data_IF_467823852428
#
_entry.id   IF_467823852428
#
_cell.length_a   1.000
_cell.length_b   1.000
_cell.length_c   1.000
_cell.angle_alpha   90.00
_cell.angle_beta   90.00
_cell.angle_gamma   90.00
#
_symmetry.space_group_name_H-M   'P 1'
#
loop_
_entity.id
_entity.type
_entity.pdbx_description
1 polymer ?
#
# COMPACT_ATOMS: atom_id res chain seq x y z
N UNK A 1 23.22 36.28 -10.43
CA UNK A 1 21.79 35.58 -9.74
C UNK A 1 21.05 34.90 -11.16
N UNK A 2 20.85 33.57 -11.18
CA UNK A 2 19.90 33.56 -12.58
C UNK A 2 18.83 32.49 -11.71
N UNK A 3 17.31 32.82 -11.66
CA UNK A 3 16.46 31.89 -10.88
C UNK A 3 15.98 30.93 -12.15
N UNK A 4 15.66 29.95 -11.75
CA UNK A 4 14.68 29.22 -12.55
C UNK A 4 13.88 28.03 -11.60
N UNK A 5 12.99 27.82 -12.40
CA UNK A 5 11.81 26.85 -11.97
C UNK A 5 11.92 25.18 -13.08
N UNK A 6 11.96 24.40 -11.92
CA UNK A 6 11.97 23.11 -12.62
C UNK A 6 10.77 21.96 -11.93
N UNK A 7 9.91 21.57 -12.29
CA UNK A 7 8.71 21.36 -11.33
C UNK A 7 7.95 22.49 -10.36
N UNK A 8 7.90 21.64 -9.81
CA UNK A 8 7.65 22.83 -8.45
C UNK A 8 8.42 23.43 -7.64
N UNK A 9 9.93 23.33 -8.02
CA UNK A 9 11.03 23.47 -7.09
C UNK A 9 11.84 24.67 -7.57
N UNK A 10 11.97 25.68 -7.07
CA UNK A 10 12.41 26.79 -7.18
C UNK A 10 14.38 26.74 -6.98
N UNK A 11 15.37 27.24 -8.34
CA UNK A 11 16.23 27.08 -8.66
C UNK A 11 17.06 28.25 -8.40
N UNK A 12 18.33 28.65 -7.44
CA UNK A 12 18.80 30.04 -7.71
C UNK A 12 20.12 29.76 -7.83
N UNK A 13 21.17 29.59 -9.56
CA UNK A 13 22.20 29.60 -9.92
C UNK A 13 22.95 30.67 -9.42
N UNK A 14 24.65 30.90 -8.83
CA UNK A 14 25.65 31.52 -8.61
C UNK A 14 26.56 30.78 -9.40
N UNK A 15 27.87 31.81 -9.35
CA UNK A 15 29.10 31.04 -9.67
C UNK A 15 29.26 30.16 -9.04
N UNK A 16 29.12 30.50 -7.46
CA UNK A 16 30.01 29.62 -6.90
C UNK A 16 29.06 28.74 -5.69
N UNK A 17 27.50 28.22 -6.53
CA UNK A 17 26.62 27.59 -5.55
C UNK A 17 25.09 27.02 -6.65
N UNK A 18 24.24 26.64 -6.22
CA UNK A 18 23.31 26.00 -6.90
C UNK A 18 22.09 25.81 -5.70
N UNK A 19 21.52 27.22 -5.69
CA UNK A 19 20.75 26.96 -4.32
C UNK A 19 19.27 25.88 -4.73
N UNK A 20 18.87 25.27 -4.27
CA UNK A 20 17.40 24.57 -4.69
C UNK A 20 16.34 24.22 -3.31
N UNK A 21 15.25 25.15 -3.83
CA UNK A 21 14.43 25.30 -3.04
C UNK A 21 13.42 24.57 -3.24
N UNK A 22 13.26 23.20 -2.53
CA UNK A 22 12.39 21.95 -2.68
C UNK A 22 10.81 21.99 -2.30
N UNK A 23 9.88 21.73 -2.96
CA UNK A 23 8.28 21.49 -2.53
C UNK A 23 8.75 20.32 -1.51
N UNK A 24 9.36 19.22 -1.85
CA UNK A 24 9.42 17.86 -1.06
C UNK A 24 10.71 17.38 -0.70
N UNK A 25 11.25 16.44 0.41
CA UNK A 25 12.48 16.27 0.46
C UNK A 25 12.88 15.35 -0.45
N UNK A 26 14.01 15.49 -1.23
CA UNK A 26 14.91 14.98 -2.23
C UNK A 26 14.92 13.26 -1.50
N UNK A 27 14.47 12.28 -1.49
CA UNK A 27 15.11 11.05 -1.00
C UNK A 27 16.52 10.28 -1.61
N UNK A 28 17.62 10.05 -0.74
CA UNK A 28 18.89 10.03 -0.81
C UNK A 28 19.71 10.96 -0.85
N UNK A 29 19.62 12.41 -0.82
CA UNK A 29 20.46 13.28 -0.52
C UNK A 29 20.55 13.56 0.54
N UNK A 30 21.73 13.42 0.81
CA UNK A 30 22.63 12.88 2.02
C UNK A 30 23.76 14.00 1.74
N UNK A 31 23.79 15.09 3.18
CA UNK A 31 25.17 15.86 3.38
C UNK A 31 26.49 14.36 3.40
N UNK A 32 27.21 14.21 2.95
CA UNK A 32 28.69 13.29 2.92
C UNK A 32 29.83 14.10 3.10
N UNK A 33 30.52 14.07 3.98
CA UNK A 33 31.69 14.32 4.13
C UNK A 33 33.19 13.65 2.91
N UNK A 34 33.43 12.39 3.17
CA UNK A 34 33.75 11.53 2.56
C UNK A 34 32.61 10.66 1.23
N UNK A 35 32.78 10.16 -0.03
CA UNK A 35 31.93 9.48 -1.06
C UNK A 35 30.88 10.42 -1.31
N UNK A 36 31.35 11.52 -1.70
CA UNK A 36 30.12 12.53 -2.04
C UNK A 36 29.88 11.89 -3.09
N UNK A 37 28.20 12.16 -2.73
CA UNK A 37 27.88 11.56 -4.52
C UNK A 37 27.17 12.58 -5.26
N UNK A 38 27.99 12.41 -6.94
CA UNK A 38 27.92 13.55 -7.82
C UNK A 38 26.67 13.39 -8.15
N UNK A 39 26.46 15.18 -8.22
CA UNK A 39 24.58 15.86 -9.00
C UNK A 39 24.81 16.06 -9.88
N UNK A 40 24.49 15.94 -11.19
CA UNK A 40 24.38 16.72 -12.54
C UNK A 40 23.72 17.69 -12.51
N UNK A 41 23.40 18.60 -13.00
CA UNK A 41 22.71 19.35 -12.88
C UNK A 41 23.30 20.66 -14.33
N UNK A 42 22.54 20.78 -15.54
CA UNK A 42 22.63 21.68 -16.26
C UNK A 42 23.56 20.95 -17.46
N UNK A 43 24.24 20.02 -17.18
CA UNK A 43 25.44 19.30 -17.24
C UNK A 43 26.93 19.86 -16.67
N UNK A 44 26.24 20.63 -15.77
CA UNK A 44 27.57 20.65 -14.32
C UNK A 44 27.70 19.49 -12.92
N UNK A 45 28.59 19.34 -13.06
CA UNK A 45 28.75 18.37 -11.62
C UNK A 45 28.97 19.28 -10.17
N UNK A 46 28.10 18.85 -9.44
CA UNK A 46 27.66 19.53 -8.56
C UNK A 46 28.05 18.21 -6.77
N UNK A 47 28.32 19.12 -6.05
CA UNK A 47 28.06 17.97 -4.58
C UNK A 47 27.31 18.30 -3.50
N UNK A 48 26.58 17.76 -2.81
CA UNK A 48 25.35 18.34 -1.68
C UNK A 48 26.40 18.90 -0.75
N UNK A 49 26.56 20.88 -0.46
CA UNK A 49 27.11 20.84 0.55
C UNK A 49 26.72 20.86 1.98
N UNK A 50 24.76 21.48 1.79
CA UNK A 50 23.99 21.94 2.54
C UNK A 50 22.85 21.04 2.64
N UNK A 51 22.02 20.75 3.50
CA UNK A 51 20.60 20.70 3.67
C UNK A 51 20.31 20.87 4.73
N UNK A 52 19.09 21.44 4.81
CA UNK A 52 18.09 22.50 5.39
C UNK A 52 16.91 22.52 5.75
N UNK A 53 16.05 22.80 6.65
CA UNK A 53 14.60 22.88 6.28
C UNK A 53 14.56 23.96 5.51
N UNK A 54 13.37 24.16 4.49
CA UNK A 54 13.09 25.53 3.46
C UNK A 54 12.11 26.04 4.37
N UNK A 55 11.82 27.53 3.61
CA UNK A 55 11.02 28.06 4.06
C UNK A 55 10.03 28.06 3.52
N UNK A 56 8.15 27.76 4.08
CA UNK A 56 7.54 27.73 3.15
C UNK A 56 7.32 28.46 2.28
N UNK A 57 6.83 28.17 1.09
CA UNK A 57 5.95 26.46 0.89
C UNK A 57 7.12 25.80 0.71
N UNK A 58 8.51 25.93 0.75
CA UNK A 58 9.23 24.50 0.45
C UNK A 58 9.78 24.15 1.72
N UNK A 59 9.99 22.69 1.41
CA UNK A 59 10.05 21.59 2.80
C UNK A 59 11.66 21.86 3.02
N UNK A 60 12.72 22.08 1.77
CA UNK A 60 13.61 21.60 2.08
C UNK A 60 14.44 22.65 1.19
N UNK A 61 15.79 23.31 1.77
CA UNK A 61 16.73 23.83 1.08
C UNK A 61 18.25 23.44 1.01
N UNK A 62 18.46 22.84 -0.54
CA UNK A 62 19.78 22.19 -0.77
C UNK A 62 20.74 23.02 -1.54
N UNK A 63 21.90 23.11 -0.76
CA UNK A 63 22.92 23.87 -1.37
C UNK A 63 23.98 23.19 -2.10
N UNK A 64 24.39 23.41 -3.41
CA UNK A 64 25.04 22.44 -4.20
C UNK A 64 26.37 23.62 -4.84
N UNK A 65 27.37 22.75 -4.39
CA UNK A 65 28.65 23.44 -4.63
C UNK A 65 29.36 22.59 -6.17
N UNK A 66 30.19 23.65 -6.60
CA UNK A 66 30.67 22.78 -8.02
C UNK A 66 31.83 21.98 -7.16
N UNK A 67 32.10 20.91 -8.37
CA UNK A 67 32.71 19.76 -8.15
C UNK A 67 34.32 20.57 -8.52
N UNK A 68 35.21 20.51 -7.88
CA UNK A 68 36.55 20.72 -8.15
C UNK A 68 37.15 19.88 -8.82
N UNK A 69 37.73 20.30 -10.15
CA UNK A 69 38.88 19.27 -10.56
C UNK A 69 39.98 18.54 -9.98
N UNK A 70 40.53 18.98 -8.80
CA UNK A 70 41.13 18.34 -7.99
C UNK A 70 40.76 17.04 -7.22
N UNK A 71 39.39 17.09 -7.03
CA UNK A 71 38.80 15.66 -6.20
C UNK A 71 37.95 15.11 -7.24
N UNK A 72 39.17 13.81 -6.66
CA UNK A 72 39.12 12.63 -7.14
C UNK A 72 37.23 12.20 -7.27
N UNK A 73 36.93 11.71 -8.06
CA UNK A 73 35.63 10.73 -7.80
C UNK A 73 35.58 9.78 -7.09
N UNK A 74 34.89 9.30 -6.39
CA UNK A 74 34.84 8.23 -5.35
C UNK A 74 33.64 7.53 -5.21
N UNK A 75 32.44 7.98 -5.92
CA UNK A 75 31.38 7.18 -5.82
C UNK A 75 31.12 6.98 -7.70
N UNK A 76 30.26 5.18 -7.55
CA UNK A 76 30.04 4.92 -8.54
C UNK A 76 28.47 5.52 -8.94
N UNK A 77 27.62 6.37 -8.23
CA UNK A 77 26.33 6.42 -8.46
C UNK A 77 25.86 7.73 -8.77
N UNK A 78 25.38 8.53 -9.34
CA UNK A 78 25.39 10.19 -9.67
C UNK A 78 23.80 9.99 -9.77
N UNK A 79 23.93 11.20 -9.47
CA UNK A 79 22.08 11.40 -9.52
C UNK A 79 21.95 12.59 -10.77
N UNK A 80 21.13 12.93 -11.78
CA UNK A 80 21.02 13.59 -12.60
C UNK A 80 19.51 14.66 -12.17
N UNK A 81 19.70 15.84 -11.47
CA UNK A 81 19.03 16.74 -11.48
C UNK A 81 18.54 17.79 -12.56
N UNK A 82 17.48 17.00 -13.17
CA UNK A 82 16.48 17.66 -13.75
C UNK A 82 14.97 17.80 -13.65
N UNK A 83 14.07 17.59 -15.15
CA UNK A 83 12.70 17.61 -14.62
C UNK A 83 12.05 16.57 -14.77
N UNK A 84 12.78 15.05 -15.21
CA UNK A 84 12.52 14.08 -15.31
C UNK A 84 12.82 13.78 -13.53
N UNK A 85 13.55 13.67 -13.29
CA UNK A 85 14.34 13.36 -11.59
C UNK A 85 12.79 13.68 -11.06
N UNK A 86 12.73 15.66 -11.07
CA UNK A 86 11.66 16.11 -10.13
C UNK A 86 10.17 15.40 -10.16
N UNK A 87 10.13 15.04 -11.62
CA UNK A 87 8.54 14.36 -12.03
C UNK A 87 8.24 13.06 -11.10
N UNK A 88 9.18 12.07 -11.39
CA UNK A 88 9.45 10.91 -10.90
C UNK A 88 9.18 10.73 -9.24
N UNK A 89 10.04 12.14 -8.69
CA UNK A 89 9.98 12.31 -6.95
C UNK A 89 8.57 12.52 -7.18
N UNK A 90 8.02 13.19 -7.51
CA UNK A 90 6.06 13.90 -7.41
C UNK A 90 5.46 12.89 -7.89
N UNK A 91 5.93 11.83 -9.18
CA UNK A 91 5.06 10.54 -8.83
C UNK A 91 4.80 9.48 -8.45
N UNK A 92 6.23 8.90 -7.82
CA UNK A 92 5.98 8.05 -6.58
C UNK A 92 5.19 8.77 -5.36
N UNK A 93 5.12 9.93 -4.92
CA UNK A 93 4.54 10.31 -3.96
C UNK A 93 2.83 10.28 -4.23
N UNK A 94 2.70 10.80 -5.41
CA UNK A 94 1.35 10.40 -5.90
C UNK A 94 0.86 9.45 -5.88
N UNK A 95 1.41 8.40 -6.38
CA UNK A 95 0.68 6.84 -6.07
C UNK A 95 1.04 6.48 -5.19
N UNK A 96 1.73 6.86 -3.95
CA UNK A 96 2.36 6.27 -2.67
C UNK A 96 0.90 6.68 -1.79
N UNK A 97 0.24 8.06 -2.04
CA UNK A 97 -0.55 8.67 -0.98
C UNK A 97 -1.94 8.19 -1.57
N UNK A 98 -2.02 7.81 -3.16
CA UNK A 98 -3.24 7.55 -3.15
C UNK A 98 -3.79 6.43 -2.95
N UNK A 99 -2.46 4.75 -2.74
CA UNK A 99 -2.46 3.86 -2.40
C UNK A 99 -2.77 3.75 -0.58
N UNK A 100 -1.85 4.68 -0.11
CA UNK A 100 -1.90 4.82 1.40
C UNK A 100 -3.43 5.10 2.00
N UNK A 101 -3.91 5.91 0.69
CA UNK A 101 -5.55 6.35 1.04
C UNK A 101 -6.63 5.55 1.21
N UNK A 102 -6.02 4.69 0.00
CA UNK A 102 -7.08 3.10 -0.47
C UNK A 102 -6.58 2.47 0.45
N UNK A 103 -5.60 2.08 1.25
CA UNK A 103 -5.37 1.32 2.10
C UNK A 103 -6.23 1.50 3.49
N UNK A 104 -5.86 2.90 4.22
CA UNK A 104 -6.36 2.85 5.57
C UNK A 104 -7.74 2.80 5.11
N UNK A 105 -9.35 3.24 4.15
CA UNK A 105 -10.03 3.50 3.95
C UNK A 105 -10.28 1.71 3.91
N UNK A 106 -9.76 0.72 3.42
CA UNK A 106 -9.93 -0.71 3.45
C UNK A 106 -9.71 -1.43 4.75
N UNK A 107 -8.86 -0.86 5.41
CA UNK A 107 -8.54 -1.43 6.88
C UNK A 107 -9.48 -1.92 7.37
N UNK A 108 -10.73 -1.06 7.18
CA UNK A 108 -11.75 -1.24 8.34
C UNK A 108 -12.85 -2.11 7.38
N UNK A 109 -11.75 -2.72 6.37
CA UNK A 109 -12.71 -4.03 5.77
C UNK A 109 -11.98 -5.00 5.72
N UNK A 110 -10.72 -4.85 6.36
CA UNK A 110 -9.68 -6.24 5.93
C UNK A 110 -10.25 -7.25 6.38
N UNK A 111 -11.73 -7.43 7.35
CA UNK A 111 -11.83 -8.91 7.70
C UNK A 111 -12.70 -9.68 6.93
N UNK A 112 -13.01 -9.29 5.76
CA UNK A 112 -14.41 -9.28 4.83
C UNK A 112 -13.18 -9.36 3.61
N UNK A 113 -11.89 -8.82 3.18
CA UNK A 113 -10.86 -9.10 2.22
C UNK A 113 -10.69 -10.45 1.97
N UNK A 114 -10.33 -11.22 2.97
CA UNK A 114 -10.49 -12.91 2.89
C UNK A 114 -11.33 -13.38 2.13
N UNK A 115 -12.65 -13.23 2.28
CA UNK A 115 -13.86 -13.71 1.48
C UNK A 115 -13.47 -13.31 0.24
N UNK A 116 -12.93 -12.70 -0.36
CA UNK A 116 -12.92 -12.48 -2.09
C UNK A 116 -12.45 -13.35 -2.76
N UNK A 117 -12.36 -13.87 -3.99
CA UNK A 117 -11.86 -15.04 -4.50
C UNK A 117 -10.51 -14.72 -4.68
N UNK A 118 -9.90 -15.26 -5.15
CA UNK A 118 -8.02 -15.12 -5.03
C UNK A 118 -7.36 -14.24 -6.41
N UNK A 119 -8.40 -14.24 -7.46
CA UNK A 119 -8.14 -13.50 -8.51
C UNK A 119 -8.91 -12.16 -8.56
N UNK A 120 -9.45 -11.70 -7.61
CA UNK A 120 -10.15 -10.29 -7.18
C UNK A 120 -8.80 -9.91 -6.49
N UNK A 121 -8.71 -11.02 -5.45
CA UNK A 121 -7.76 -10.68 -4.37
C UNK A 121 -6.27 -10.04 -4.63
N UNK A 122 -5.49 -10.71 -5.60
CA UNK A 122 -4.09 -10.50 -6.35
C UNK A 122 -4.38 -9.17 -7.17
N UNK A 123 -5.54 -9.04 -8.09
CA UNK A 123 -5.70 -8.24 -8.98
C UNK A 123 -5.92 -6.39 -7.91
N UNK A 124 -7.01 -6.70 -7.14
CA UNK A 124 -7.37 -5.42 -6.43
C UNK A 124 -6.87 -5.20 -5.35
N UNK A 125 -6.04 -6.37 -4.29
CA UNK A 125 -5.75 -5.73 -3.03
C UNK A 125 -4.33 -6.34 -2.37
N UNK A 126 -3.56 -6.55 -3.56
CA UNK A 126 -2.02 -6.96 -3.36
C UNK A 126 -1.21 -5.36 -3.75
N UNK A 127 -1.64 -5.19 -5.36
CA UNK A 127 -1.15 -3.57 -5.49
C UNK A 127 -0.72 -2.77 -4.42
N UNK A 128 -1.97 -2.88 -3.67
CA UNK A 128 -2.37 -1.55 -2.48
C UNK A 128 -1.43 -2.43 -1.14
N UNK A 129 -0.97 -3.00 -0.88
CA UNK A 129 -0.59 -3.55 -0.14
C UNK A 129 -0.51 -4.67 0.64
N UNK A 130 -1.61 -5.49 0.22
CA UNK A 130 -2.35 -5.75 1.63
C UNK A 130 -1.85 -7.59 1.46
N UNK A 131 -1.36 -8.02 2.47
CA UNK A 131 -1.04 -9.54 2.44
C UNK A 131 -2.24 -10.34 2.41
N UNK A 132 -2.25 -11.47 1.38
CA UNK A 132 -3.56 -12.73 0.99
C UNK A 132 -3.40 -13.11 2.03
N UNK A 133 -2.71 -13.67 2.72
CA UNK A 133 -2.31 -14.86 3.86
C UNK A 133 -3.14 -13.91 5.40
N UNK A 134 -2.60 -13.03 5.49
CA UNK A 134 -3.27 -12.65 6.97
C UNK A 134 -4.69 -12.15 6.55
N UNK A 135 -4.98 -12.11 5.77
CA UNK A 135 -6.27 -11.49 5.09
C UNK A 135 -7.29 -12.68 5.46
N UNK A 136 -6.73 -13.57 4.74
CA UNK A 136 -7.40 -14.89 4.50
C UNK A 136 -7.47 -15.31 6.10
N UNK A 137 -6.40 -15.60 6.80
CA UNK A 137 -6.21 -15.92 8.45
C UNK A 137 -7.63 -15.31 9.04
N UNK A 138 -7.95 -14.12 9.04
CA UNK A 138 -8.73 -12.91 9.82
C UNK A 138 -10.46 -13.77 9.06
N UNK A 139 -10.46 -13.65 7.65
CA UNK A 139 -11.77 -13.88 7.43
C UNK A 139 -12.17 -15.31 7.61
N UNK A 140 -10.99 -16.32 7.67
CA UNK A 140 -11.54 -17.75 8.70
C UNK A 140 -12.01 -17.68 9.89
N UNK A 141 -10.93 -16.89 10.86
CA UNK A 141 -11.76 -16.75 11.97
C UNK A 141 -13.02 -15.84 12.29
N UNK A 142 -12.99 -15.07 11.30
CA UNK A 142 -14.52 -14.58 11.22
C UNK A 142 -15.63 -15.89 10.56
N UNK A 143 -14.84 -15.90 9.54
CA UNK A 143 -16.30 -17.41 9.58
C UNK A 143 -16.57 -18.24 10.53
N UNK A 144 -15.52 -18.91 11.22
CA UNK A 144 -15.92 -19.63 12.53
C UNK A 144 -16.62 -18.89 13.71
N UNK A 145 -16.49 -17.99 13.85
CA UNK A 145 -17.27 -17.00 14.45
C UNK A 145 -18.75 -16.86 14.36
N UNK A 146 -18.89 -16.96 13.17
CA UNK A 146 -20.06 -17.00 12.70
C UNK A 146 -20.93 -18.07 12.17
N UNK A 147 -20.32 -19.60 12.53
CA UNK A 147 -20.68 -20.65 11.83
C UNK A 147 -21.20 -20.41 13.49
N UNK A 148 -20.03 -20.24 14.57
CA UNK A 148 -20.81 -20.66 16.01
C UNK A 148 -22.20 -20.22 16.11
N UNK A 149 -21.94 -18.48 16.37
CA UNK A 149 -23.27 -17.52 16.20
C UNK A 149 -24.60 -18.53 15.77
N UNK A 150 -24.34 -18.75 14.33
CA UNK A 150 -25.26 -19.41 13.86
C UNK A 150 -26.18 -20.83 14.40
N UNK A 151 -25.00 -21.22 14.90
CA UNK A 151 -25.25 -22.91 15.53
C UNK A 151 -26.11 -22.62 16.89
N UNK A 152 -25.43 -21.53 17.60
CA UNK A 152 -26.19 -21.12 19.32
C UNK A 152 -27.78 -21.04 18.93
N UNK A 153 -27.70 -20.22 17.44
CA UNK A 153 -29.02 -19.33 17.48
C UNK A 153 -30.15 -20.72 16.93
N UNK A 154 -29.54 -21.88 15.92
CA UNK A 154 -30.63 -22.43 15.66
C UNK A 154 -30.90 -23.93 16.21
N UNK A 155 -29.53 -24.32 17.30
CA UNK A 155 -30.13 -25.18 18.63
C UNK A 155 -30.44 -24.68 19.72
N UNK A 156 -30.26 -23.68 19.80
CA UNK A 156 -31.35 -22.89 21.38
C UNK A 156 -32.00 -22.60 21.27
N UNK A 157 -31.97 -21.06 20.45
CA UNK A 157 -33.23 -20.16 19.87
C UNK A 157 -34.61 -20.80 18.99
N UNK A 158 -33.80 -21.98 18.38
CA UNK A 158 -34.87 -22.12 17.18
C UNK A 158 -35.06 -21.62 16.05
N UNK A 159 -34.38 -20.38 16.00
CA UNK A 159 -34.07 -19.58 14.54
C UNK A 159 -32.86 -19.33 14.46
N UNK A 160 -32.39 -18.57 13.33
CA UNK A 160 -31.10 -18.17 12.84
C UNK A 160 -30.85 -16.79 12.77
N UNK A 161 -29.88 -16.45 12.00
CA UNK A 161 -29.51 -15.31 11.90
C UNK A 161 -30.43 -14.12 11.02
N UNK A 162 -30.64 -15.17 9.74
CA UNK A 162 -31.64 -14.57 8.83
C UNK A 162 -32.80 -14.70 9.12
N UNK A 163 -33.40 -15.58 9.80
CA UNK A 163 -35.23 -15.61 10.72
C UNK A 163 -35.35 -14.16 11.61
N UNK A 164 -33.87 -14.03 12.49
CA UNK A 164 -34.03 -12.98 13.02
C UNK A 164 -33.92 -11.45 12.40
N UNK A 165 -33.31 -10.99 11.43
CA UNK A 165 -33.24 -10.11 10.41
C UNK A 165 -34.51 -10.12 9.19
N UNK A 166 -35.02 -10.74 9.43
CA UNK A 166 -36.09 -11.02 8.07
C UNK A 166 -37.40 -11.34 8.52
N UNK A 167 -37.75 -12.37 9.48
CA UNK A 167 -39.02 -12.72 9.97
C UNK A 167 -38.73 -14.56 9.43
N UNK A 168 -39.88 -14.53 9.31
CA UNK A 168 -40.26 -16.43 9.45
C UNK A 168 -39.73 -17.06 7.22
N UNK A 169 -39.94 -15.79 7.02
CA UNK A 169 -40.78 -15.81 5.23
C UNK A 169 -39.84 -15.25 4.06
N UNK A 170 -39.08 -15.34 3.40
CA UNK A 170 -38.84 -14.68 2.11
C UNK A 170 -38.70 -15.27 1.28
N UNK A 171 -39.72 -14.32 -0.07
CA UNK A 171 -40.04 -14.91 -1.55
C UNK A 171 -40.75 -16.17 -1.00
N UNK A 172 -41.46 -16.68 -0.14
CA UNK A 172 -42.72 -17.67 -0.29
C UNK A 172 -41.06 -19.20 0.23
N UNK A 173 -39.79 -18.76 0.71
CA UNK A 173 -38.98 -19.67 1.05
C UNK A 173 -39.26 -19.14 2.58
N UNK A 174 -39.07 -20.74 3.31
CA UNK A 174 -39.01 -20.87 5.19
C UNK A 174 -37.79 -20.40 5.07
N UNK A 175 -37.05 -19.35 6.13
CA UNK A 175 -36.21 -18.93 6.56
C UNK A 175 -34.86 -19.59 7.08
N UNK A 176 -35.99 -20.40 8.30
CA UNK A 176 -35.36 -22.04 8.32
C UNK A 176 -34.33 -22.38 7.64
N UNK A 177 -34.85 -22.88 6.29
CA UNK A 177 -34.02 -23.79 5.93
C UNK A 177 -32.62 -23.20 5.22
N UNK A 178 -33.09 -22.16 4.74
CA UNK A 178 -31.71 -20.96 4.44
C UNK A 178 -30.84 -20.56 5.66
N UNK A 179 -31.21 -20.33 7.00
CA UNK A 179 -30.47 -20.62 8.08
C UNK A 179 -29.49 -21.66 8.45
N UNK A 180 -30.48 -22.75 7.86
CA UNK A 180 -29.68 -24.54 8.22
C UNK A 180 -29.00 -24.70 6.93
N UNK A 181 -28.76 -24.18 6.23
CA UNK A 181 -28.02 -24.38 4.91
C UNK A 181 -26.83 -23.41 4.75
N UNK A 182 -26.74 -22.57 5.10
CA UNK A 182 -25.72 -21.48 5.86
C UNK A 182 -25.20 -22.06 6.86
N UNK A 183 -25.73 -22.63 7.74
CA UNK A 183 -24.98 -23.55 8.82
C UNK A 183 -24.22 -24.51 8.38
N UNK A 184 -24.61 -25.51 7.57
CA UNK A 184 -23.68 -26.56 6.41
C UNK A 184 -22.32 -26.33 6.19
N UNK A 185 -22.83 -24.88 5.35
CA UNK A 185 -21.76 -24.61 4.34
C UNK A 185 -20.56 -24.09 5.18
N UNK A 186 -20.97 -23.08 6.01
CA UNK A 186 -19.88 -22.34 6.46
C UNK A 186 -18.89 -22.50 7.16
N UNK A 187 -19.35 -24.03 8.09
CA UNK A 187 -18.11 -25.05 8.51
C UNK A 187 -17.05 -25.45 7.81
N UNK A 188 -17.69 -26.23 6.28
CA UNK A 188 -17.06 -26.96 5.50
C UNK A 188 -16.01 -25.83 4.46
N UNK A 189 -16.25 -24.96 4.61
CA UNK A 189 -16.12 -23.70 4.36
C UNK A 189 -14.64 -23.28 4.57
N UNK A 190 -14.99 -22.97 6.11
CA UNK A 190 -14.05 -22.49 7.08
C UNK A 190 -12.86 -23.95 7.57
N UNK A 191 -13.21 -24.94 7.26
CA UNK A 191 -12.15 -26.39 7.61
C UNK A 191 -11.63 -26.21 6.18
N UNK A 192 -11.83 -25.97 4.95
CA UNK A 192 -11.38 -26.20 3.71
C UNK A 192 -10.11 -25.27 3.36
N UNK A 193 -10.80 -24.06 4.11
CA UNK A 193 -9.82 -22.36 3.98
C UNK A 193 -8.58 -22.72 4.89
N UNK A 194 -9.13 -23.34 6.08
CA UNK A 194 -8.22 -23.59 7.06
C UNK A 194 -6.99 -24.48 7.06
N UNK A 195 -7.56 -25.56 6.30
CA UNK A 195 -6.53 -26.61 6.03
C UNK A 195 -5.88 -26.20 5.06
N UNK A 196 -5.92 -25.44 3.73
CA UNK A 196 -4.85 -24.92 2.89
C UNK A 196 -4.22 -23.62 3.41
N UNK A 197 -4.53 -22.72 4.46
CA UNK A 197 -3.75 -22.11 5.16
C UNK A 197 -2.81 -22.80 5.95
N UNK A 198 -2.79 -23.91 6.72
CA UNK A 198 -1.73 -24.87 7.53
C UNK A 198 -0.68 -25.53 6.46
N UNK A 199 -0.95 -25.61 4.91
CA UNK A 199 -0.28 -25.87 4.01
C UNK A 199 0.71 -25.51 3.20
N UNK A 200 -0.03 -23.87 4.01
CA UNK A 200 1.27 -22.75 3.34
C UNK A 200 1.15 -22.50 2.01
N UNK A 201 0.02 -23.05 1.47
CA UNK A 201 -0.48 -22.73 -0.36
C UNK A 201 -0.15 -21.16 -0.22
N UNK A 202 0.22 -20.87 -1.64
CA UNK A 202 0.58 -19.88 -2.27
C UNK A 202 -0.49 -18.80 -2.49
N UNK A 203 -1.79 -19.85 -3.07
CA UNK A 203 -2.43 -19.04 -3.61
C UNK A 203 -3.81 -19.24 -2.37
N UNK A 204 -4.02 -18.36 -1.91
CA UNK A 204 -5.14 -18.17 -0.29
C UNK A 204 -6.92 -18.19 -1.37
N UNK A 205 -7.41 -19.27 -1.51
CA UNK A 205 -8.84 -19.29 -2.13
C UNK A 205 -9.92 -18.53 -0.86
N UNK A 206 -10.76 -17.66 -1.82
CA UNK A 206 -11.69 -16.83 -1.25
C UNK A 206 -13.20 -17.83 -0.62
N UNK A 207 -14.23 -17.19 -0.19
CA UNK A 207 -15.31 -18.19 0.42
C UNK A 207 -15.61 -19.13 -0.94
N UNK A 208 -15.94 -19.94 -1.03
CA UNK A 208 -16.70 -21.18 -1.30
C UNK A 208 -15.81 -21.20 -2.80
N UNK A 209 -14.47 -20.73 -3.05
CA UNK A 209 -14.08 -20.47 -4.16
C UNK A 209 -13.62 -22.14 -4.82
N UNK A 210 -13.33 -23.01 -3.83
CA UNK A 210 -12.88 -24.84 -4.12
C UNK A 210 -14.19 -25.49 -4.50
N UNK A 211 -15.40 -24.77 -4.55
CA UNK A 211 -16.55 -25.49 -5.17
C UNK A 211 -16.51 -25.23 -7.35
N UNK A 212 -15.56 -24.26 -7.16
CA UNK A 212 -15.94 -23.82 -8.42
C UNK A 212 -14.39 -23.74 -9.12
N UNK A 213 -13.19 -24.02 -8.31
CA UNK A 213 -11.88 -24.33 -8.79
C UNK A 213 -11.47 -26.04 -8.75
N UNK A 214 -11.76 -26.68 -9.79
CA UNK A 214 -11.20 -28.02 -9.82
C UNK A 214 -9.86 -28.42 -10.13
#
# INVERSE_FOLDING_TARGET
>A
MKELTIGPDTVHVTPEAVWILAVREMPGWTVREFCRKPIYFQQRKYFLLKKEKGPPPYAMTYVLAPWSENEAEQSQDFIVYDEDYVAHREGGSRSHRRNDRLYHALIWFYPFIGFFWSSTKERFFMPVGFEAKEATGVSIMLEFCLAMVQAILIFFLGSGIFNLCFGREIWGLKVFWLDFAVFLILPVDCLVRYGRLLKGDEVQIGFLEWVFRR
#
